data_IF_336315076853
#
_entry.id   IF_336315076853
#
_cell.length_a   1.000
_cell.length_b   1.000
_cell.length_c   1.000
_cell.angle_alpha   90.00
_cell.angle_beta   90.00
_cell.angle_gamma   90.00
#
_symmetry.space_group_name_H-M   'P 1'
#
loop_
_entity.id
_entity.type
_entity.pdbx_description
1 polymer ?
#
# COMPACT_ATOMS: atom_id res chain seq x y z
N UNK A 1 7.73 9.69 -0.83
CA UNK A 1 9.24 9.40 -0.77
C UNK A 1 10.12 10.61 -0.86
N UNK A 2 10.51 10.58 0.69
CA UNK A 2 11.80 10.94 1.72
C UNK A 2 12.82 11.48 0.61
N UNK A 3 14.04 12.33 0.79
CA UNK A 3 14.72 12.56 0.12
C UNK A 3 16.42 11.38 0.01
N UNK A 4 15.88 10.42 1.27
CA UNK A 4 16.91 9.42 1.64
C UNK A 4 16.69 7.98 0.38
N UNK A 5 15.08 8.05 -0.23
CA UNK A 5 14.35 6.92 -0.68
C UNK A 5 15.79 6.61 -1.88
N UNK A 6 16.36 6.13 -2.36
CA UNK A 6 17.29 5.56 -2.78
C UNK A 6 17.80 3.84 -3.62
N UNK A 7 18.03 3.41 -4.75
CA UNK A 7 18.38 2.40 -5.22
C UNK A 7 19.32 1.93 -4.24
N UNK A 8 20.65 2.45 -3.75
CA UNK A 8 21.04 1.82 -3.22
C UNK A 8 20.56 1.36 -1.25
N UNK A 9 20.16 2.48 -0.68
CA UNK A 9 19.17 2.40 0.18
C UNK A 9 18.24 0.79 0.02
N UNK A 10 17.61 0.73 -1.24
CA UNK A 10 16.61 -0.35 -1.08
C UNK A 10 17.23 -1.97 -1.70
N UNK A 11 18.30 -1.63 -1.91
CA UNK A 11 19.68 -2.71 -2.21
C UNK A 11 19.79 -3.16 -0.80
N UNK A 12 20.41 -2.31 0.33
CA UNK A 12 20.86 -3.02 1.46
C UNK A 12 19.89 -3.30 2.08
N UNK A 13 18.45 -3.28 2.40
CA UNK A 13 17.26 -3.11 3.05
C UNK A 13 16.51 -4.21 1.90
N UNK A 14 17.03 -4.75 0.84
CA UNK A 14 16.15 -5.89 0.24
C UNK A 14 16.87 -7.25 0.83
N UNK A 15 18.25 -7.25 1.19
CA UNK A 15 18.91 -8.43 2.06
C UNK A 15 17.92 -8.95 3.33
N UNK A 16 17.65 -8.24 3.99
CA UNK A 16 16.33 -8.27 5.29
C UNK A 16 15.55 -9.61 5.02
N UNK A 17 15.05 -9.50 4.09
CA UNK A 17 14.01 -10.76 3.43
C UNK A 17 14.80 -11.82 2.61
N UNK A 18 15.01 -12.81 3.20
CA UNK A 18 15.22 -14.14 2.11
C UNK A 18 14.86 -15.19 2.25
N UNK A 19 13.25 -15.03 1.20
CA UNK A 19 12.31 -15.79 0.70
C UNK A 19 12.68 -15.87 -0.68
N UNK A 20 12.63 -16.72 -1.44
CA UNK A 20 13.21 -16.98 -3.00
C UNK A 20 11.45 -16.77 -3.47
N UNK A 21 10.25 -16.90 -2.67
CA UNK A 21 9.10 -15.98 -2.85
C UNK A 21 8.71 -15.36 -3.07
N UNK A 22 9.40 -14.28 -2.79
CA UNK A 22 9.69 -12.50 -2.45
C UNK A 22 10.56 -12.19 -3.91
N UNK A 23 10.15 -11.14 -4.65
CA UNK A 23 11.02 -10.85 -5.55
C UNK A 23 11.02 -9.04 -4.98
N UNK A 24 12.35 -8.76 -4.53
CA UNK A 24 12.54 -7.58 -4.64
C UNK A 24 13.50 -6.75 -5.14
N UNK A 25 12.89 -5.00 -5.89
CA UNK A 25 13.62 -4.61 -6.83
C UNK A 25 13.18 -3.09 -6.47
N UNK A 26 14.32 -2.46 -7.09
CA UNK A 26 13.64 -0.79 -7.19
C UNK A 26 12.87 -0.02 -8.05
N UNK A 27 12.46 0.23 -7.98
CA UNK A 27 10.79 1.32 -8.51
C UNK A 27 11.34 2.97 -9.11
N UNK A 28 12.62 2.79 -9.41
CA UNK A 28 12.95 4.37 -9.51
C UNK A 28 11.66 5.64 -10.09
N UNK A 29 10.78 4.89 -11.08
CA UNK A 29 9.45 5.33 -11.37
C UNK A 29 8.34 5.37 -10.72
N UNK A 30 8.04 4.83 -9.63
CA UNK A 30 7.36 4.36 -8.68
C UNK A 30 6.34 4.14 -9.90
N UNK A 31 6.09 2.99 -10.30
CA UNK A 31 4.59 2.62 -10.99
C UNK A 31 4.33 1.59 -10.19
N UNK A 32 4.43 1.24 -9.36
CA UNK A 32 3.93 0.37 -8.54
C UNK A 32 3.17 1.48 -7.66
N UNK A 33 3.45 2.23 -6.90
CA UNK A 33 2.42 3.51 -6.68
C UNK A 33 1.47 3.94 -6.65
N UNK A 34 2.43 4.37 -8.45
CA UNK A 34 1.48 4.99 -9.32
C UNK A 34 -0.39 3.65 -9.37
N UNK A 35 0.02 2.58 -9.83
CA UNK A 35 -0.79 1.87 -9.91
C UNK A 35 -1.67 1.38 -8.96
N UNK A 36 -1.16 1.44 -8.03
CA UNK A 36 -2.46 1.40 -6.59
C UNK A 36 -2.71 2.71 -6.22
N UNK A 37 -2.14 3.93 -7.02
CA UNK A 37 -3.13 5.01 -6.38
C UNK A 37 -4.12 4.98 -7.64
N UNK A 38 -4.09 4.55 -8.94
CA UNK A 38 -4.82 4.12 -9.82
C UNK A 38 -6.19 3.21 -9.42
N UNK A 39 -5.93 2.51 -9.18
CA UNK A 39 -6.75 1.50 -8.34
C UNK A 39 -7.63 1.62 -7.06
N UNK A 40 -7.29 3.04 -6.17
CA UNK A 40 -7.92 3.76 -5.29
C UNK A 40 -8.30 4.82 -5.60
N UNK A 41 -8.65 5.16 -6.87
CA UNK A 41 -8.79 6.92 -7.78
C UNK A 41 -7.98 8.07 -7.46
N UNK A 42 -6.79 7.82 -7.11
CA UNK A 42 -6.06 8.75 -6.75
C UNK A 42 -4.96 9.27 -8.12
N UNK A 43 -5.64 8.99 -9.22
CA UNK A 43 -4.91 9.79 -10.40
C UNK A 43 -3.92 10.44 -10.10
N UNK A 44 -2.58 10.07 -10.90
CA UNK A 44 -1.67 11.05 -11.28
C UNK A 44 -0.61 11.08 -9.61
N UNK A 45 -1.25 10.10 -8.85
CA UNK A 45 -0.13 10.58 -7.61
C UNK A 45 0.28 9.40 -7.29
N UNK A 46 0.92 9.10 -5.89
CA UNK A 46 1.89 8.25 -6.25
C UNK A 46 1.23 7.50 -4.23
N UNK A 47 0.56 5.91 -4.28
CA UNK A 47 0.61 5.52 -2.90
C UNK A 47 1.65 4.96 -2.40
N UNK A 48 1.49 5.53 -1.04
CA UNK A 48 2.51 4.97 0.08
C UNK A 48 1.83 5.39 0.86
N UNK A 49 2.46 4.15 2.47
CA UNK A 49 1.75 3.96 3.78
C UNK A 49 0.63 3.65 3.66
N UNK A 50 0.09 3.10 2.60
CA UNK A 50 -1.30 2.65 2.22
C UNK A 50 -1.37 1.05 3.08
N UNK A 51 -2.41 0.37 3.13
CA UNK A 51 -3.15 -0.79 3.60
C UNK A 51 -4.13 -1.28 2.56
N UNK A 52 -4.17 -2.26 2.28
CA UNK A 52 -5.08 -2.50 1.13
C UNK A 52 -5.40 -4.26 1.11
N UNK A 53 -7.19 -4.61 1.68
CA UNK A 53 -7.29 -5.53 1.47
C UNK A 53 -8.21 -5.94 0.56
N UNK A 54 -8.02 -7.21 -0.14
CA UNK A 54 -8.95 -7.53 -1.17
C UNK A 54 -9.45 -8.82 -0.66
N UNK A 55 -10.35 -9.48 -1.43
CA UNK A 55 -10.90 -10.77 -1.51
C UNK A 55 -10.27 -12.04 -2.32
N UNK A 56 -10.41 -13.12 -1.54
CA UNK A 56 -10.46 -14.75 -2.26
C UNK A 56 -10.68 -14.35 -3.16
N UNK A 57 -9.59 -14.78 -4.28
CA UNK A 57 -9.88 -14.67 -5.78
C UNK A 57 -8.97 -13.32 -6.32
N UNK A 58 -9.10 -12.77 -5.87
CA UNK A 58 -8.43 -11.50 -6.53
C UNK A 58 -7.30 -11.75 -7.09
N UNK A 59 -6.95 -11.43 -8.45
CA UNK A 59 -6.37 -11.68 -9.55
C UNK A 59 -5.08 -10.02 -9.37
N UNK A 60 -3.92 -10.65 -8.98
CA UNK A 60 -3.03 -9.45 -9.80
C UNK A 60 -1.98 -9.68 -10.85
N UNK A 61 -2.35 -8.86 -11.83
CA UNK A 61 -1.92 -8.79 -13.48
C UNK A 61 -0.82 -7.72 -13.74
N UNK A 62 -1.42 -7.17 -14.53
CA UNK A 62 -0.86 -5.96 -15.27
C UNK A 62 -0.92 -4.67 -14.21
N UNK A 63 -2.55 -5.03 -13.71
CA UNK A 63 -2.44 -3.58 -13.08
C UNK A 63 -3.83 -4.78 -11.58
N UNK A 64 -3.26 -3.66 -10.20
CA UNK A 64 -3.87 -4.37 -9.02
C UNK A 64 -5.38 -4.06 -9.44
N UNK A 65 -6.37 -4.90 -8.66
CA UNK A 65 -7.15 -5.20 -8.90
C UNK A 65 -8.08 -3.65 -7.70
N UNK A 66 -8.87 -3.28 -8.16
CA UNK A 66 -9.74 -2.59 -6.78
C UNK A 66 -9.46 -3.39 -5.71
N UNK A 67 -8.88 -2.88 -4.11
CA UNK A 67 -9.03 -3.30 -3.00
C UNK A 67 -10.39 -3.59 -2.98
N UNK A 68 -11.43 -4.49 -2.12
CA UNK A 68 -12.41 -4.00 -1.18
C UNK A 68 -12.57 -3.22 -0.05
N UNK A 69 -11.27 -2.54 0.34
CA UNK A 69 -10.98 -1.78 1.00
C UNK A 69 -9.93 -1.07 1.64
N UNK A 70 -9.14 -0.26 1.71
CA UNK A 70 -8.53 0.29 2.04
C UNK A 70 -7.82 1.83 2.86
N UNK A 71 -7.06 1.93 3.60
CA UNK A 71 -6.98 2.91 4.72
C UNK A 71 -5.08 3.27 4.57
N UNK A 72 -5.00 4.96 4.86
CA UNK A 72 -3.66 4.91 4.68
C UNK A 72 -3.06 6.30 5.59
N UNK A 73 -2.05 6.79 5.77
CA UNK A 73 -1.71 7.49 6.81
C UNK A 73 -0.73 8.82 5.85
N UNK A 74 -1.47 8.94 4.61
CA UNK A 74 -0.69 10.18 3.84
C UNK A 74 -1.80 11.45 4.47
N UNK A 75 -0.99 12.43 5.10
CA UNK A 75 -1.56 13.99 5.46
C UNK A 75 -1.86 14.80 4.21
N UNK A 76 -2.02 14.27 3.36
CA UNK A 76 -1.67 15.43 2.01
C UNK A 76 -3.56 15.59 1.13
N UNK A 77 -3.40 16.41 0.93
CA UNK A 77 -4.66 17.16 0.08
C UNK A 77 -6.02 16.65 -0.55
N UNK A 78 -5.09 15.84 -1.38
CA UNK A 78 -5.56 14.53 -2.61
C UNK A 78 -6.15 13.72 -1.90
N UNK A 79 -5.47 12.90 -1.17
CA UNK A 79 -5.52 11.33 -0.44
C UNK A 79 -6.92 11.78 0.29
N UNK A 80 -7.94 10.89 0.42
CA UNK A 80 -9.41 10.31 1.09
C UNK A 80 -9.26 10.53 2.54
N UNK A 81 -9.64 11.71 2.91
CA UNK A 81 -9.61 12.12 4.33
C UNK A 81 -10.70 11.21 4.47
N UNK A 82 -11.65 10.81 4.56
CA UNK A 82 -12.58 9.47 5.25
C UNK A 82 -11.43 8.32 5.89
N UNK A 83 -10.72 7.92 5.05
CA UNK A 83 -9.61 7.00 5.26
C UNK A 83 -8.09 7.20 5.71
N UNK A 84 -7.84 8.19 6.25
CA UNK A 84 -6.51 9.01 6.87
C UNK A 84 -6.59 8.19 8.15
N UNK A 85 -6.07 7.65 8.82
CA UNK A 85 -5.80 6.74 9.84
C UNK A 85 -4.57 7.26 10.20
N UNK A 86 -4.03 7.13 11.58
CA UNK A 86 -2.32 7.49 12.19
C UNK A 86 -2.55 7.07 13.86
N UNK A 87 -1.71 6.65 14.22
CA UNK A 87 -1.31 6.38 15.86
C UNK A 87 -2.09 5.24 15.87
N UNK A 88 -2.85 5.48 17.60
CA UNK A 88 -3.83 4.80 17.34
C UNK A 88 -5.22 4.27 17.19
N UNK A 89 -5.54 5.38 16.31
CA UNK A 89 -6.70 5.30 15.35
C UNK A 89 -6.45 4.42 13.98
N UNK A 90 -5.56 4.65 13.57
CA UNK A 90 -5.12 3.11 12.47
C UNK A 90 -4.77 1.58 13.01
N UNK A 91 -4.83 1.90 14.36
CA UNK A 91 -4.49 0.14 14.76
C UNK A 91 -6.06 -0.45 15.05
N UNK A 92 -6.73 0.54 15.61
CA UNK A 92 -8.21 0.61 15.87
C UNK A 92 -8.62 -0.49 14.36
N UNK A 93 -8.59 1.14 13.59
CA UNK A 93 -9.11 0.57 12.30
C UNK A 93 -8.45 -0.57 11.41
N UNK A 94 -7.27 -0.89 11.73
CA UNK A 94 -6.76 -2.15 10.86
C UNK A 94 -7.63 -3.06 11.94
N UNK A 95 -7.52 -3.52 13.19
CA UNK A 95 -8.10 -4.45 13.72
C UNK A 95 -9.21 -4.31 13.22
N UNK A 96 -10.75 -3.59 13.25
CA UNK A 96 -11.77 -3.76 12.86
C UNK A 96 -12.15 -3.57 11.13
N UNK A 97 -11.11 -3.45 10.32
CA UNK A 97 -11.25 -3.89 9.03
C UNK A 97 -11.11 -5.66 9.06
N UNK A 98 -10.04 -5.91 9.95
CA UNK A 98 -9.83 -7.81 9.34
C UNK A 98 -11.15 -8.18 10.51
N UNK A 99 -11.83 -7.74 11.23
CA UNK A 99 -12.46 -8.19 12.13
C UNK A 99 -13.42 -8.22 11.35
N UNK A 100 -14.21 -7.07 10.44
CA UNK A 100 -15.27 -7.52 9.67
C UNK A 100 -15.19 -8.00 8.31
N UNK A 101 -14.22 -8.38 8.27
CA UNK A 101 -14.05 -9.38 7.14
C UNK A 101 -13.48 -11.21 7.21
N UNK A 102 -13.08 -11.35 8.05
CA UNK A 102 -13.34 -13.22 9.53
C UNK A 102 -14.48 -13.10 9.58
N UNK A 103 -15.59 -12.54 9.19
CA UNK A 103 -16.82 -13.45 9.74
C UNK A 103 -16.83 -14.22 11.26
N UNK A 104 -17.80 -14.30 12.05
CA UNK A 104 -18.01 -15.26 13.03
C UNK A 104 -17.99 -16.56 12.19
#
# INVERSE_FOLDING_TARGET
MLPGDSEAAAKDKAEIFNDHRVCQFYDPDKLSGKAIAKSVGWEGMVAWDIYLFYTDGSVWSNFPPTPQYWMHQLEESWADRDRFHTGDDLVNELFNAMKRRMGN
#
